data_IF_957246726839
#
_entry.id   IF_957246726839
#
_cell.length_a   1.000
_cell.length_b   1.000
_cell.length_c   1.000
_cell.angle_alpha   90.00
_cell.angle_beta   90.00
_cell.angle_gamma   90.00
#
_symmetry.space_group_name_H-M   'P 1'
#
loop_
_entity.id
_entity.type
_entity.pdbx_description
1 polymer ?
#
# COMPACT_ATOMS: atom_id res chain seq x y z
N UNK A 1 1.17 -15.71 10.05
CA UNK A 1 2.23 -15.84 10.52
C UNK A 1 3.31 -14.92 9.28
N UNK A 2 3.44 -13.67 9.43
CA UNK A 2 4.17 -12.67 8.46
C UNK A 2 5.60 -13.76 8.80
N UNK A 3 6.29 -14.40 7.98
CA UNK A 3 7.24 -15.10 7.98
C UNK A 3 8.48 -13.94 8.23
N UNK A 4 9.52 -14.01 9.30
CA UNK A 4 10.50 -13.02 8.84
C UNK A 4 11.46 -13.17 7.92
N UNK A 5 11.24 -12.41 6.92
CA UNK A 5 12.05 -12.17 5.53
C UNK A 5 12.55 -11.49 5.80
N UNK A 6 14.51 -12.17 5.97
CA UNK A 6 15.39 -10.81 5.83
C UNK A 6 15.19 -9.99 4.96
N UNK A 7 15.79 -8.89 4.72
CA UNK A 7 15.41 -7.82 3.14
C UNK A 7 15.75 -8.85 1.98
N UNK A 8 15.02 -8.76 1.02
CA UNK A 8 15.39 -9.63 0.07
C UNK A 8 16.21 -9.02 -1.00
N UNK A 9 17.29 -9.11 -0.98
CA UNK A 9 18.75 -9.05 -1.74
C UNK A 9 18.26 -8.87 -2.98
N UNK A 10 17.35 -9.54 -3.93
CA UNK A 10 16.72 -9.59 -4.99
C UNK A 10 15.11 -10.09 -5.10
N UNK A 11 14.55 -9.36 -5.32
CA UNK A 11 13.12 -9.96 -6.19
C UNK A 11 13.35 -10.89 -6.43
N UNK A 12 13.45 -11.66 -7.74
CA UNK A 12 13.84 -12.20 -8.57
C UNK A 12 14.38 -13.77 -8.31
N UNK A 13 15.05 -13.65 -7.15
CA UNK A 13 15.41 -14.94 -6.28
C UNK A 13 14.30 -15.23 -5.22
N UNK A 14 12.95 -14.56 -5.25
CA UNK A 14 12.12 -15.14 -4.24
C UNK A 14 11.17 -16.52 -4.65
N UNK A 15 11.51 -17.32 -3.64
CA UNK A 15 10.61 -18.82 -4.49
C UNK A 15 9.13 -18.41 -4.40
N UNK A 16 8.37 -18.46 -5.99
CA UNK A 16 7.19 -18.65 -6.04
C UNK A 16 6.94 -17.31 -7.04
N UNK A 17 7.39 -16.41 -6.71
CA UNK A 17 7.06 -15.20 -7.51
C UNK A 17 7.16 -15.52 -9.53
N UNK A 18 8.21 -16.03 -9.87
CA UNK A 18 8.85 -16.36 -11.13
C UNK A 18 8.65 -15.21 -12.20
N UNK A 19 9.19 -13.98 -11.07
CA UNK A 19 9.10 -12.93 -12.74
C UNK A 19 9.53 -12.99 -14.06
N UNK A 20 11.01 -13.86 -13.90
CA UNK A 20 11.21 -14.54 -15.22
C UNK A 20 10.20 -14.94 -16.72
N UNK A 21 8.87 -15.61 -15.91
CA UNK A 21 8.33 -15.84 -16.84
C UNK A 21 7.34 -14.94 -17.75
N UNK A 22 7.41 -13.85 -17.31
CA UNK A 22 6.83 -13.01 -17.76
C UNK A 22 6.74 -12.46 -18.79
N UNK A 23 5.45 -12.84 -20.28
CA UNK A 23 5.89 -12.56 -21.73
C UNK A 23 5.41 -11.07 -22.24
N UNK A 24 5.26 -10.29 -20.77
CA UNK A 24 4.91 -8.91 -20.98
C UNK A 24 3.29 -8.59 -22.26
N UNK A 25 2.75 -9.52 -21.67
CA UNK A 25 1.02 -9.61 -22.85
C UNK A 25 -0.02 -8.94 -22.06
N UNK A 26 0.59 -7.89 -20.83
CA UNK A 26 -0.15 -6.81 -20.44
C UNK A 26 -1.61 -7.38 -19.68
N UNK A 27 -1.88 -8.68 -19.43
CA UNK A 27 -3.14 -9.02 -19.18
C UNK A 27 -3.69 -8.62 -17.47
N UNK A 28 -2.59 -8.93 -16.75
CA UNK A 28 -2.27 -8.10 -15.28
C UNK A 28 -2.38 -7.00 -15.36
N UNK A 29 -2.34 -6.50 -16.39
CA UNK A 29 -2.35 -4.81 -15.82
C UNK A 29 -3.86 -4.33 -16.85
N UNK A 30 -4.54 -4.55 -17.81
CA UNK A 30 -5.92 -4.85 -18.30
C UNK A 30 -6.77 -5.29 -16.97
N UNK A 31 -6.35 -6.20 -16.32
CA UNK A 31 -7.48 -6.45 -15.04
C UNK A 31 -7.33 -5.68 -14.03
N UNK A 32 -5.87 -4.70 -13.95
CA UNK A 32 -6.18 -4.07 -12.55
C UNK A 32 -7.12 -3.12 -12.26
N UNK A 33 -7.45 -3.35 -10.84
CA UNK A 33 -8.57 -2.03 -10.35
C UNK A 33 -8.29 -0.41 -10.18
N UNK A 34 -7.02 -0.62 -10.07
CA UNK A 34 -6.19 0.95 -9.78
C UNK A 34 -4.98 1.06 -11.24
N UNK A 35 -4.99 0.43 -12.03
CA UNK A 35 -4.03 0.58 -12.84
C UNK A 35 -3.95 1.25 -13.24
N UNK A 36 -4.90 2.47 -13.66
CA UNK A 36 -5.50 3.83 -14.31
C UNK A 36 -4.28 4.72 -13.60
N UNK A 37 -4.65 4.43 -11.91
CA UNK A 37 -3.72 5.67 -11.25
C UNK A 37 -2.37 5.60 -10.87
N UNK A 38 -1.75 4.40 -11.41
CA UNK A 38 -0.20 3.68 -11.11
C UNK A 38 0.01 4.65 -12.02
N UNK A 39 1.44 4.94 -11.07
CA UNK A 39 2.47 5.65 -12.26
C UNK A 39 3.15 4.65 -13.66
N UNK A 40 3.51 3.34 -12.79
CA UNK A 40 3.58 1.79 -13.40
C UNK A 40 2.99 0.88 -13.04
N UNK A 41 2.00 0.37 -14.48
CA UNK A 41 1.28 -0.45 -14.44
C UNK A 41 1.75 -1.86 -13.50
N UNK A 42 1.16 -2.84 -13.28
CA UNK A 42 1.26 -4.00 -12.33
C UNK A 42 2.67 -4.54 -14.03
N UNK A 43 2.26 -4.78 -15.33
CA UNK A 43 3.30 -5.39 -16.23
C UNK A 43 4.58 -4.66 -16.09
N UNK A 44 4.31 -3.48 -16.02
CA UNK A 44 6.08 -2.82 -15.98
C UNK A 44 6.61 -2.84 -14.68
N UNK A 45 6.22 -2.95 -13.47
CA UNK A 45 6.52 -3.36 -12.24
C UNK A 45 7.73 -4.80 -12.50
N UNK A 46 6.58 -5.59 -12.82
CA UNK A 46 7.46 -6.79 -13.08
C UNK A 46 8.58 -7.12 -14.19
N UNK A 47 8.56 -5.85 -14.89
CA UNK A 47 9.77 -5.77 -15.99
C UNK A 47 10.67 -5.08 -15.70
N UNK A 48 10.76 -4.25 -14.93
CA UNK A 48 11.63 -3.55 -14.04
C UNK A 48 12.66 -4.23 -13.21
N UNK A 49 11.50 -5.78 -12.90
CA UNK A 49 12.25 -6.71 -11.28
C UNK A 49 13.18 -7.60 -12.33
N UNK A 50 12.54 -8.06 -14.14
CA UNK A 50 13.14 -8.92 -14.66
C UNK A 50 14.67 -7.95 -15.30
N UNK A 51 14.01 -7.31 -15.54
CA UNK A 51 15.33 -6.41 -15.98
C UNK A 51 16.49 -5.77 -15.40
N UNK A 52 16.42 -6.45 -14.20
CA UNK A 52 17.45 -5.85 -12.48
C UNK A 52 16.89 -4.41 -12.31
N UNK A 53 15.74 -3.55 -13.25
CA UNK A 53 15.90 -2.32 -12.64
C UNK A 53 14.90 -1.88 -11.30
N UNK A 54 15.23 -2.71 -10.28
CA UNK A 54 14.38 -2.77 -9.28
C UNK A 54 14.40 -0.94 -8.51
N UNK A 55 15.55 -0.79 -8.57
CA UNK A 55 15.35 0.55 -7.77
C UNK A 55 14.39 1.66 -8.48
N UNK A 56 13.83 1.44 -9.77
CA UNK A 56 13.27 2.18 -10.48
C UNK A 56 11.83 1.76 -9.52
N UNK A 57 11.43 0.55 -9.51
CA UNK A 57 10.19 -0.19 -9.40
C UNK A 57 9.84 0.49 -7.97
N UNK A 58 10.99 0.55 -7.30
CA UNK A 58 10.66 0.88 -5.50
C UNK A 58 10.34 2.17 -5.05
N UNK A 59 10.57 3.15 -6.39
CA UNK A 59 10.27 4.45 -6.19
C UNK A 59 9.03 4.84 -6.70
N UNK A 60 8.64 4.20 -7.45
CA UNK A 60 7.40 3.96 -8.17
C UNK A 60 6.42 4.33 -6.65
N UNK A 61 5.23 5.42 -7.18
CA UNK A 61 4.04 5.51 -6.04
C UNK A 61 3.03 4.05 -6.66
N UNK A 62 2.91 3.45 -7.46
CA UNK A 62 1.77 2.32 -8.21
C UNK A 62 2.19 1.22 -7.30
N UNK A 63 3.28 0.86 -6.53
CA UNK A 63 3.27 0.04 -6.12
C UNK A 63 2.18 0.14 -4.41
N UNK A 64 2.58 0.97 -4.25
CA UNK A 64 1.45 1.53 -3.08
C UNK A 64 0.23 1.87 -3.07
N UNK A 65 -0.29 1.88 -4.21
CA UNK A 65 -1.73 1.79 -4.93
C UNK A 65 -2.31 0.77 -4.92
N UNK A 66 -1.30 -0.38 -4.98
CA UNK A 66 -1.50 -1.99 -4.84
C UNK A 66 -2.66 -2.36 -3.92
N UNK A 67 -3.31 -2.83 -4.21
CA UNK A 67 -4.59 -3.58 -2.98
C UNK A 67 -4.73 -4.68 -2.90
N UNK A 68 -3.70 -5.65 -3.47
CA UNK A 68 -3.24 -6.55 -3.32
C UNK A 68 -4.51 -7.96 -3.54
N UNK A 69 -5.63 -7.16 -4.60
CA UNK A 69 -6.63 -7.96 -5.04
C UNK A 69 -6.57 -9.53 -5.28
N UNK A 70 -4.99 -9.82 -6.07
CA UNK A 70 -5.29 -10.58 -6.31
C UNK A 70 -5.12 -11.36 -7.97
N UNK A 71 -6.01 -9.81 -8.60
CA UNK A 71 -6.06 -10.15 -10.35
C UNK A 71 -5.39 -10.43 -11.01
N UNK A 72 -4.35 -9.80 -11.03
CA UNK A 72 -2.90 -9.74 -11.44
C UNK A 72 -2.27 -11.65 -12.11
N UNK A 73 -2.61 -11.90 -10.47
CA UNK A 73 -1.54 -13.45 -10.39
C UNK A 73 -2.82 -14.08 -10.94
N UNK A 74 -3.69 -14.41 -10.67
CA UNK A 74 -5.62 -15.00 -11.46
C UNK A 74 -5.11 -14.91 -13.22
N UNK A 75 -4.97 -13.80 -13.80
CA UNK A 75 -5.04 -13.58 -15.31
C UNK A 75 -3.34 -13.89 -15.79
N UNK A 76 -2.56 -14.45 -14.89
CA UNK A 76 -1.13 -14.83 -15.64
C UNK A 76 -1.40 -15.88 -16.06
N UNK A 77 -1.03 -16.36 -17.71
CA UNK A 77 -1.26 -17.16 -18.68
C UNK A 77 0.15 -18.24 -17.89
N UNK A 78 1.33 -17.45 -17.67
CA UNK A 78 2.65 -18.05 -17.40
C UNK A 78 2.83 -18.05 -15.82
N UNK A 79 1.64 -17.80 -14.86
CA UNK A 79 1.96 -18.23 -13.41
C UNK A 79 2.92 -17.71 -12.66
N UNK A 80 3.14 -16.34 -13.35
CA UNK A 80 3.76 -15.48 -12.37
C UNK A 80 2.90 -14.46 -11.30
N UNK A 81 3.12 -14.62 -10.07
CA UNK A 81 2.59 -14.41 -8.91
C UNK A 81 2.95 -12.37 -9.05
N UNK A 82 2.04 -11.87 -9.75
CA UNK A 82 2.36 -10.52 -9.91
C UNK A 82 2.36 -9.70 -8.48
N UNK A 83 0.91 -10.05 -8.32
CA UNK A 83 0.64 -9.32 -6.76
C UNK A 83 1.78 -9.27 -5.82
N UNK A 84 2.31 -10.77 -5.36
CA UNK A 84 3.48 -11.19 -5.24
C UNK A 84 5.03 -10.50 -4.94
N UNK A 85 5.13 -10.28 -6.43
CA UNK A 85 5.99 -9.52 -7.11
C UNK A 85 6.35 -7.88 -6.58
N UNK A 86 4.93 -7.34 -5.88
CA UNK A 86 4.40 -5.97 -5.86
C UNK A 86 4.16 -5.78 -4.42
N UNK A 87 4.11 -6.86 -3.92
CA UNK A 87 4.25 -6.90 -2.38
C UNK A 87 5.50 -7.04 -1.67
N UNK A 88 6.70 -7.75 -2.56
CA UNK A 88 7.70 -7.95 -2.30
C UNK A 88 8.42 -6.53 -2.02
N UNK A 89 8.15 -5.80 -3.39
CA UNK A 89 8.66 -4.32 -3.84
C UNK A 89 8.46 -3.33 -2.72
N UNK A 90 7.21 -3.44 -2.53
CA UNK A 90 6.68 -3.11 -1.08
C UNK A 90 7.77 -2.91 0.13
N UNK A 91 7.75 -4.52 0.68
CA UNK A 91 8.37 -4.92 1.83
C UNK A 91 10.11 -4.33 1.69
N UNK A 92 10.68 -4.57 0.71
CA UNK A 92 11.74 -3.54 0.20
C UNK A 92 11.93 -2.18 0.24
N UNK A 93 10.83 -1.36 -0.44
CA UNK A 93 10.71 0.17 -0.32
C UNK A 93 11.10 0.68 1.25
N UNK A 94 10.25 -0.13 1.89
CA UNK A 94 9.81 -0.36 3.30
C UNK A 94 10.88 0.01 4.37
N UNK A 95 11.58 -0.86 4.04
CA UNK A 95 13.08 -1.50 4.73
C UNK A 95 14.29 -1.11 4.37
N UNK A 96 14.59 -0.63 3.11
CA UNK A 96 15.28 0.29 2.50
C UNK A 96 15.02 1.88 2.79
N UNK A 97 14.15 2.60 3.06
CA UNK A 97 13.55 3.65 3.56
C UNK A 97 13.43 4.32 2.46
N UNK A 98 13.61 3.74 1.16
CA UNK A 98 13.16 4.63 -0.20
C UNK A 98 11.79 5.32 -0.69
N UNK A 99 11.59 6.56 -0.91
CA UNK A 99 10.79 7.58 -0.66
C UNK A 99 10.14 7.09 -2.46
N UNK A 100 8.59 7.10 -2.22
CA UNK A 100 8.29 6.83 -3.28
C UNK A 100 8.24 7.99 -4.39
N UNK A 101 8.14 8.65 -5.76
CA UNK A 101 7.52 9.55 -6.28
C UNK A 101 6.36 10.80 -5.29
N UNK A 102 5.41 9.82 -5.75
CA UNK A 102 4.53 10.37 -4.61
C UNK A 102 4.13 9.96 -3.57
N UNK A 103 4.53 10.75 -2.28
CA UNK A 103 4.74 10.13 -1.16
C UNK A 103 3.49 10.05 -0.58
N UNK A 104 2.45 10.57 -0.95
CA UNK A 104 0.86 10.59 -0.61
C UNK A 104 0.09 9.58 -0.07
N UNK A 105 0.24 8.51 -0.75
CA UNK A 105 -0.38 7.27 -0.33
C UNK A 105 0.23 6.85 0.89
N UNK A 106 2.04 6.94 0.74
CA UNK A 106 2.43 6.27 1.59
C UNK A 106 1.98 7.44 3.13
N UNK A 107 2.20 8.77 3.10
CA UNK A 107 1.31 9.45 4.36
C UNK A 107 -0.16 8.73 4.73
N UNK A 108 -0.66 8.77 3.63
CA UNK A 108 -2.49 7.99 3.93
C UNK A 108 -2.07 6.64 4.90
N UNK A 109 -1.34 5.66 4.35
CA UNK A 109 -1.13 4.71 5.05
C UNK A 109 -0.52 4.66 6.34
N UNK A 110 0.10 5.60 6.67
CA UNK A 110 0.92 6.74 8.23
C UNK A 110 -0.24 7.10 8.84
N UNK A 111 -0.98 7.50 8.30
CA UNK A 111 -1.97 8.15 9.16
C UNK A 111 -3.33 7.12 9.77
N UNK A 112 -3.62 6.18 8.80
CA UNK A 112 -4.14 4.75 9.18
C UNK A 112 -3.66 3.91 10.28
N UNK A 113 -2.32 4.00 10.07
CA UNK A 113 -1.81 3.23 11.26
C UNK A 113 -1.52 3.38 12.14
N UNK A 114 -1.54 4.87 12.28
CA UNK A 114 -1.40 5.98 13.60
C UNK A 114 -2.45 5.79 14.50
N UNK A 115 -3.18 5.89 13.40
CA UNK A 115 -5.32 6.32 14.12
C UNK A 115 -5.21 4.58 14.78
N UNK A 116 -5.03 3.38 13.75
CA UNK A 116 -5.86 2.17 14.40
C UNK A 116 -4.80 2.04 15.84
N UNK A 117 -2.92 2.31 15.96
CA UNK A 117 -2.57 2.22 17.08
C UNK A 117 -3.19 2.76 18.27
N UNK A 118 -3.68 4.15 18.05
CA UNK A 118 -3.71 5.14 18.94
C UNK A 118 -5.07 4.78 19.39
N UNK A 119 -6.10 4.29 18.86
CA UNK A 119 -7.83 4.14 19.04
C UNK A 119 -8.28 2.46 19.25
N UNK A 120 -7.48 1.81 18.30
CA UNK A 120 -7.69 0.71 18.09
C UNK A 120 -8.66 0.33 16.96
N UNK A 121 -9.36 1.43 16.46
CA UNK A 121 -10.24 1.40 15.17
C UNK A 121 -9.90 2.99 14.38
N UNK A 122 -10.41 2.94 13.19
CA UNK A 122 -10.60 3.67 12.43
C UNK A 122 -11.04 4.95 12.84
N UNK A 123 -11.01 6.20 13.00
CA UNK A 123 -11.87 7.20 13.33
C UNK A 123 -11.66 8.21 11.75
N UNK A 124 -12.87 8.63 10.92
CA UNK A 124 -13.09 9.00 9.69
C UNK A 124 -12.31 10.22 9.83
N UNK A 125 -12.58 11.48 10.89
CA UNK A 125 -12.87 12.69 10.72
C UNK A 125 -11.50 12.60 11.36
N UNK A 126 -10.70 12.38 12.16
CA UNK A 126 -9.13 12.16 12.47
C UNK A 126 -8.50 11.85 11.53
N UNK A 127 -8.62 10.80 10.87
CA UNK A 127 -7.97 10.20 9.45
C UNK A 127 -7.66 11.09 8.79
N UNK A 128 -8.57 11.87 8.27
CA UNK A 128 -8.69 12.59 7.09
C UNK A 128 -7.67 13.69 7.74
N UNK A 129 -8.36 14.65 8.93
CA UNK A 129 -7.27 15.65 9.38
C UNK A 129 -5.86 15.15 9.64
N UNK A 130 -5.59 14.17 10.40
CA UNK A 130 -4.06 13.97 10.49
C UNK A 130 -3.56 13.71 8.67
N UNK A 131 -4.36 13.02 7.88
CA UNK A 131 -3.58 12.99 6.61
C UNK A 131 -3.62 14.30 5.93
N UNK A 132 -4.52 15.20 6.06
CA UNK A 132 -4.74 16.18 5.66
C UNK A 132 -3.43 17.83 5.99
N UNK A 133 -3.15 17.42 7.04
CA UNK A 133 -2.19 17.83 7.89
C UNK A 133 -0.69 17.21 7.61
N UNK A 134 -0.36 16.36 7.45
CA UNK A 134 0.41 15.36 6.60
C UNK A 134 1.08 16.07 5.42
N UNK A 135 -0.04 15.77 4.48
CA UNK A 135 -0.20 15.72 2.72
C UNK A 135 0.07 17.10 2.57
N UNK A 136 -0.29 18.51 3.44
CA UNK A 136 -0.15 19.62 3.66
C UNK A 136 -1.23 20.47 2.23
N UNK A 137 -2.37 19.50 2.58
CA UNK A 137 -3.43 19.66 1.67
C UNK A 137 -5.16 19.40 2.29
N UNK A 138 -5.45 20.96 1.81
CA UNK A 138 -7.17 20.79 2.25
C UNK A 138 -7.59 19.57 1.47
N UNK A 139 -8.49 19.15 2.25
CA UNK A 139 -9.66 18.23 1.53
C UNK A 139 -10.36 18.72 0.22
N UNK A 140 -10.66 18.20 -0.94
CA UNK A 140 -11.27 18.88 -2.39
C UNK A 140 -12.67 18.65 -2.25
N UNK A 141 -13.14 18.19 -1.49
CA UNK A 141 -14.37 18.38 -0.70
C UNK A 141 -14.63 18.58 0.38
N UNK A 142 -14.49 19.62 1.07
CA UNK A 142 -14.75 20.18 2.26
C UNK A 142 -16.13 20.62 2.45
N UNK A 143 -16.57 21.43 0.79
CA UNK A 143 -18.44 21.93 1.17
C UNK A 143 -19.14 20.58 1.08
N UNK A 144 -18.87 19.29 0.64
CA UNK A 144 -19.34 18.13 0.72
C UNK A 144 -19.51 17.17 2.25
N UNK A 145 -17.83 17.43 2.67
CA UNK A 145 -17.81 16.91 4.36
C UNK A 145 -18.43 17.72 5.15
N UNK A 146 -19.01 19.25 4.94
CA UNK A 146 -19.75 20.34 6.18
C UNK A 146 -20.93 19.81 5.57
N UNK A 147 -21.89 19.25 4.67
CA UNK A 147 -23.42 18.84 4.52
C UNK A 147 -22.89 17.78 4.85
N UNK A 148 -22.27 16.74 4.61
CA UNK A 148 -22.54 15.41 5.57
C UNK A 148 -22.24 15.45 7.05
N UNK A 149 -21.57 15.74 7.42
CA UNK A 149 -21.76 16.84 9.09
C UNK A 149 -23.09 16.93 9.48
N UNK A 150 -23.41 18.13 8.73
CA UNK A 150 -25.01 18.75 8.78
C UNK A 150 -25.91 17.44 8.87
N UNK A 151 -25.97 16.69 7.96
CA UNK A 151 -26.61 15.45 7.90
C UNK A 151 -26.79 14.64 8.85
N UNK A 152 -25.70 14.42 9.47
CA UNK A 152 -25.45 13.46 11.05
C UNK A 152 -25.18 12.10 10.10
N UNK A 153 -24.81 12.23 9.24
CA UNK A 153 -23.95 11.09 8.56
C UNK A 153 -22.32 10.86 8.85
N UNK A 154 -21.63 12.10 9.31
CA UNK A 154 -20.64 11.53 9.49
C UNK A 154 -20.52 11.90 11.66
N UNK A 155 -20.36 11.20 12.22
CA UNK A 155 -20.22 11.15 13.57
C UNK A 155 -18.99 12.09 14.06
N UNK A 156 -19.18 13.72 14.70
CA UNK A 156 -18.00 14.49 15.57
C UNK A 156 -17.46 13.56 16.65
N UNK A 157 -18.47 13.07 17.18
CA UNK A 157 -17.83 12.84 18.78
C UNK A 157 -16.94 11.44 18.58
N UNK A 158 -15.65 11.42 19.09
CA UNK A 158 -14.36 10.70 19.10
C UNK A 158 -15.18 9.44 20.13
N UNK A 159 -15.05 8.21 19.20
CA UNK A 159 -15.07 6.94 19.77
C UNK A 159 -14.47 6.90 20.89
N UNK A 160 -15.25 6.03 21.76
CA UNK A 160 -14.37 5.24 22.99
C UNK A 160 -13.20 4.67 22.67
N UNK A 161 -11.63 4.89 22.92
CA UNK A 161 -10.63 3.70 23.13
C UNK A 161 -11.06 2.24 22.86
N UNK A 162 -11.18 1.26 22.07
CA UNK A 162 -11.00 0.04 21.90
C UNK A 162 -10.20 -0.50 23.06
N UNK A 163 -9.93 -1.38 23.71
CA UNK A 163 -8.65 -2.45 24.30
C UNK A 163 -7.97 -2.30 23.64
N UNK A 164 -6.41 -1.62 24.07
CA UNK A 164 -5.51 -1.11 22.47
C UNK A 164 -4.57 -1.87 23.04
N UNK A 165 -4.43 -3.15 24.56
CA UNK A 165 -3.16 -3.67 25.03
C UNK A 165 -2.69 -4.25 24.05
N UNK A 166 -3.90 -5.56 23.14
CA UNK A 166 -3.14 -6.47 22.22
C UNK A 166 -2.86 -5.86 21.31
N UNK A 167 -3.71 -4.80 20.50
CA UNK A 167 -2.76 -4.25 19.10
C UNK A 167 -1.63 -3.15 19.56
N UNK A 168 -1.22 -2.92 20.87
CA UNK A 168 0.48 -2.38 21.12
C UNK A 168 1.03 -3.33 21.01
N UNK A 169 0.77 -4.60 21.61
CA UNK A 169 1.86 -6.09 21.29
C UNK A 169 2.01 -6.03 19.93
N UNK A 170 1.03 -6.48 19.32
CA UNK A 170 1.13 -6.46 17.88
C UNK A 170 1.99 -5.76 17.16
N UNK A 171 1.75 -4.06 17.62
CA UNK A 171 2.20 -2.97 16.52
C UNK A 171 4.16 -3.40 17.37
N UNK A 172 4.13 -3.48 18.16
CA UNK A 172 5.72 -3.86 18.96
C UNK A 172 6.13 -4.69 18.14
N UNK A 173 5.48 -6.11 18.50
CA UNK A 173 6.18 -7.34 17.41
C UNK A 173 6.87 -6.76 16.13
N UNK A 174 5.82 -6.09 15.25
CA UNK A 174 6.10 -5.65 14.03
C UNK A 174 7.43 -5.38 13.60
N UNK A 175 7.31 -3.90 14.89
CA UNK A 175 8.76 -3.15 14.59
C UNK A 175 9.67 -3.97 15.34
N UNK A 176 10.12 -4.58 16.09
CA UNK A 176 11.01 -5.99 16.67
C UNK A 176 12.02 -6.76 15.31
N UNK A 177 11.12 -6.55 14.22
CA UNK A 177 11.71 -7.34 13.03
C UNK A 177 11.87 -6.33 11.65
#
# INVERSE_FOLDING_TARGET
MVANRAPLDRIRGVEGLNPELCFSCRKCSAGCPVAGDMELAPHQLVRLVTANLEEEALRSSGIWLCTSCQTCTTRCPNGVDVAGVIDALKQRAAASGVKPRDGRVLAFYRAFLNEVRARGRVHEMALIARYSLGARRLPGDIRLGARMVRMGKIPLALPKKAATGELRHLFERAKGK
#
